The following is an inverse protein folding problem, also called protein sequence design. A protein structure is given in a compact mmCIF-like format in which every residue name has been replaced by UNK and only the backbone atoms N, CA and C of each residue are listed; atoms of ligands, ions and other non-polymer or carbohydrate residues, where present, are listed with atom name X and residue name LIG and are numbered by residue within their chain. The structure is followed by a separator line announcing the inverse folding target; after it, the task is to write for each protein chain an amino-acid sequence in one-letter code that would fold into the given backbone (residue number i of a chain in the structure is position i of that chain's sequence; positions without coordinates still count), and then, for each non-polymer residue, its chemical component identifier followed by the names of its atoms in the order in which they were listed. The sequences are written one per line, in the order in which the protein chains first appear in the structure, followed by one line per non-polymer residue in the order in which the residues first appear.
data_IF_057851693912
#
_entry.id   IF_057851693912
#
_cell.length_a   1.000
_cell.length_b   1.000
_cell.length_c   1.000
_cell.angle_alpha   90.00
_cell.angle_beta   90.00
_cell.angle_gamma   90.00
#
_symmetry.space_group_name_H-M   'P 1'
#
loop_
_entity.id
_entity.type
_entity.pdbx_description
1 polymer ?
#
# COMPACT_ATOMS: atom_id res chain seq x y z
N UNK A 1 -0.61 10.50 -17.57
CA UNK A 1 -2.18 10.46 -17.55
C UNK A 1 -2.00 10.49 -19.41
N UNK A 2 -1.23 9.87 -19.89
CA UNK A 2 -1.33 9.68 -21.61
C UNK A 2 -2.05 8.60 -22.11
N UNK A 3 -1.89 7.66 -21.11
CA UNK A 3 -3.06 6.53 -21.73
C UNK A 3 -4.65 6.97 -21.65
N UNK A 4 -5.00 8.25 -20.64
CA UNK A 4 -6.48 8.29 -20.94
C UNK A 4 -6.25 9.10 -22.20
N UNK A 5 -5.60 10.28 -22.36
CA UNK A 5 -5.66 11.30 -23.76
C UNK A 5 -5.87 9.92 -25.22
N UNK A 6 -5.24 9.10 -25.09
CA UNK A 6 -5.27 8.24 -25.92
C UNK A 6 -6.23 7.49 -26.31
N UNK A 7 -6.57 7.14 -25.03
CA UNK A 7 -8.17 5.86 -24.69
C UNK A 7 -9.68 7.05 -25.54
N UNK A 8 -9.37 8.60 -25.39
CA UNK A 8 -10.12 9.21 -25.54
C UNK A 8 -10.32 9.49 -26.95
N UNK A 9 -8.83 9.99 -27.76
CA UNK A 9 -8.69 9.86 -29.01
C UNK A 9 -9.38 8.79 -29.99
N UNK A 10 -9.35 7.12 -29.42
CA UNK A 10 -9.93 6.14 -29.85
C UNK A 10 -11.03 6.23 -30.16
N UNK A 11 -11.75 6.65 -28.75
CA UNK A 11 -13.41 6.63 -28.43
C UNK A 11 -14.03 8.19 -29.68
N UNK A 12 -13.43 8.91 -30.20
CA UNK A 12 -13.49 10.17 -30.60
C UNK A 12 -13.76 9.61 -32.12
N UNK A 13 -12.77 8.71 -32.39
CA UNK A 13 -12.49 7.84 -34.06
C UNK A 13 -13.61 6.76 -33.99
N UNK A 14 -13.92 6.07 -33.05
CA UNK A 14 -14.87 5.16 -33.01
C UNK A 14 -16.32 5.61 -33.12
N UNK A 15 -16.57 7.00 -32.37
CA UNK A 15 -17.71 7.41 -32.71
C UNK A 15 -18.16 8.32 -33.98
N UNK A 16 -17.21 9.01 -34.39
CA UNK A 16 -17.04 9.31 -35.80
C UNK A 16 -17.58 8.35 -36.70
N UNK A 17 -16.40 7.45 -36.82
CA UNK A 17 -17.15 6.48 -38.14
C UNK A 17 -18.57 5.88 -37.44
N UNK A 18 -18.89 5.38 -35.85
CA UNK A 18 -20.33 5.24 -36.18
C UNK A 18 -20.83 6.12 -36.55
N UNK A 19 -20.81 7.69 -36.48
CA UNK A 19 -21.78 8.51 -36.55
C UNK A 19 -22.38 8.53 -37.97
N UNK A 20 -21.57 7.94 -38.92
CA UNK A 20 -21.67 7.99 -40.34
C UNK A 20 -22.90 6.98 -40.91
N UNK A 21 -23.01 5.88 -40.30
CA UNK A 21 -24.22 5.14 -40.85
C UNK A 21 -25.28 4.97 -39.76
N UNK A 22 -24.80 5.58 -38.51
CA UNK A 22 -25.45 5.39 -37.52
C UNK A 22 -26.39 7.03 -37.04
N UNK A 23 -27.33 7.11 -36.52
CA UNK A 23 -27.74 8.43 -36.07
C UNK A 23 -26.92 8.81 -34.80
N UNK A 24 -26.67 9.93 -34.42
CA UNK A 24 -25.66 10.51 -33.50
C UNK A 24 -25.87 9.69 -31.80
N UNK A 25 -26.98 9.28 -31.19
CA UNK A 25 -27.30 8.70 -29.86
C UNK A 25 -27.12 7.33 -30.00
N UNK A 26 -26.89 6.31 -31.29
CA UNK A 26 -27.17 5.31 -31.52
C UNK A 26 -24.90 4.83 -31.79
N UNK A 27 -24.26 5.95 -32.12
CA UNK A 27 -22.80 6.42 -31.82
C UNK A 27 -21.88 6.39 -30.94
N UNK A 28 -23.51 6.87 -29.88
CA UNK A 28 -22.55 7.00 -28.14
C UNK A 28 -22.19 5.79 -27.84
N UNK A 29 -22.88 5.04 -28.23
CA UNK A 29 -22.34 3.43 -27.42
C UNK A 29 -20.98 2.80 -28.11
N UNK A 30 -20.84 2.95 -28.89
CA UNK A 30 -19.29 2.30 -29.71
C UNK A 30 -19.04 3.55 -29.27
N UNK A 31 -18.80 4.23 -29.22
CA UNK A 31 -17.88 5.67 -28.96
C UNK A 31 -17.20 5.31 -27.40
N UNK A 32 -18.12 5.50 -26.71
CA UNK A 32 -17.89 5.14 -24.68
C UNK A 32 -17.16 3.71 -24.70
N UNK A 33 -17.94 2.77 -25.30
CA UNK A 33 -16.87 1.69 -25.48
C UNK A 33 -15.29 1.16 -25.72
N UNK A 34 -15.08 1.64 -26.92
CA UNK A 34 -13.92 2.66 -27.70
C UNK A 34 -13.10 3.08 -27.05
N UNK A 35 -13.44 3.71 -25.84
CA UNK A 35 -13.10 4.50 -24.52
C UNK A 35 -12.29 3.62 -23.62
N UNK A 36 -13.24 2.93 -23.39
CA UNK A 36 -13.18 1.78 -22.21
C UNK A 36 -12.80 0.99 -22.22
N UNK A 37 -12.63 0.02 -23.33
CA UNK A 37 -11.75 -0.93 -23.74
C UNK A 37 -10.05 -0.62 -24.35
N UNK A 38 -9.88 0.67 -24.90
CA UNK A 38 -8.76 0.96 -25.24
C UNK A 38 -7.99 1.48 -23.88
N UNK A 39 -8.72 2.29 -23.45
CA UNK A 39 -8.14 2.58 -21.11
C UNK A 39 -7.60 1.30 -20.76
N UNK A 40 -8.61 0.21 -21.03
CA UNK A 40 -8.42 -0.92 -20.31
C UNK A 40 -7.01 -1.67 -20.66
N UNK A 41 -7.41 -1.64 -22.25
CA UNK A 41 -5.78 -2.55 -22.87
C UNK A 41 -4.32 -1.43 -22.58
N UNK A 42 -4.41 -0.83 -22.79
CA UNK A 42 -3.54 0.84 -22.34
C UNK A 42 -2.88 0.35 -20.52
N UNK A 43 -3.97 0.54 -19.45
CA UNK A 43 -3.82 0.60 -18.56
C UNK A 43 -3.19 -0.81 -18.05
N UNK A 44 -3.37 -1.90 -18.47
CA UNK A 44 -3.21 -3.17 -17.91
C UNK A 44 -1.69 -3.02 -18.47
N UNK A 45 -1.24 -2.54 -19.91
CA UNK A 45 0.25 -2.73 -20.50
C UNK A 45 0.88 -2.20 -19.49
N UNK A 46 0.76 -1.39 -19.18
CA UNK A 46 1.72 0.09 -18.06
C UNK A 46 1.79 -0.46 -17.06
N UNK A 47 0.82 -1.24 -16.42
CA UNK A 47 0.75 -2.09 -14.94
C UNK A 47 2.07 -3.19 -15.04
N UNK A 48 1.69 -4.05 -16.21
CA UNK A 48 2.58 -5.01 -16.41
C UNK A 48 4.21 -4.48 -16.83
N UNK A 49 4.13 -3.33 -16.69
CA UNK A 49 5.43 -3.07 -17.34
C UNK A 49 6.07 -2.76 -16.08
N UNK A 50 5.45 -2.25 -15.36
CA UNK A 50 5.73 -1.76 -13.81
C UNK A 50 6.24 -3.07 -13.47
N UNK A 51 5.15 -4.17 -13.19
CA UNK A 51 5.42 -5.63 -12.51
C UNK A 51 6.94 -6.11 -12.76
N UNK A 52 6.80 -6.06 -14.37
CA UNK A 52 8.19 -6.73 -14.57
C UNK A 52 9.53 -6.21 -14.23
N UNK A 53 9.54 -4.74 -13.82
CA UNK A 53 10.61 -4.01 -13.44
C UNK A 53 10.41 -4.54 -11.73
N UNK A 54 9.19 -4.61 -10.85
CA UNK A 54 9.20 -4.85 -9.51
C UNK A 54 9.86 -6.12 -9.67
N UNK A 55 9.48 -7.04 -10.13
CA UNK A 55 9.98 -8.63 -10.04
C UNK A 55 11.26 -9.08 -10.90
N UNK A 56 12.32 -7.72 -11.27
CA UNK A 56 13.38 -7.88 -11.79
C UNK A 56 14.06 -7.07 -9.97
N UNK A 57 13.75 -5.94 -9.48
CA UNK A 57 13.59 -5.35 -8.43
C UNK A 57 14.12 -6.69 -6.91
N UNK A 58 13.03 -7.37 -7.12
CA UNK A 58 12.82 -7.83 -6.15
C UNK A 58 13.98 -9.05 -5.79
N UNK A 59 14.50 -9.48 -7.34
CA UNK A 59 15.52 -10.55 -7.42
C UNK A 59 16.80 -10.50 -6.41
N UNK A 60 17.04 -8.93 -6.76
CA UNK A 60 18.46 -8.67 -6.13
C UNK A 60 18.21 -8.35 -4.14
N UNK A 61 16.70 -8.80 -4.51
CA UNK A 61 16.67 -8.28 -2.26
C UNK A 61 16.23 -10.13 -2.07
N UNK A 62 16.43 -11.09 -3.32
CA UNK A 62 16.61 -12.72 -2.77
C UNK A 62 17.68 -12.82 -2.76
N UNK A 63 19.45 -12.11 -3.04
CA UNK A 63 20.62 -12.78 -3.60
C UNK A 63 20.74 -12.44 -2.03
N UNK A 64 21.67 -13.09 -1.46
CA UNK A 64 22.50 -13.09 0.01
C UNK A 64 23.74 -12.49 -0.60
N UNK A 65 24.21 -11.52 0.01
CA UNK A 65 23.55 -10.29 0.74
C UNK A 65 22.29 -9.40 0.02
N UNK A 66 21.14 -9.03 0.61
CA UNK A 66 20.26 -8.38 0.13
C UNK A 66 21.23 -7.12 -0.88
N UNK A 67 20.66 -6.92 -2.42
CA UNK A 67 21.25 -5.35 -3.06
C UNK A 67 19.96 -4.33 -3.07
N UNK A 68 19.87 -4.04 -1.50
CA UNK A 68 18.57 -2.80 -1.47
C UNK A 68 19.08 -1.54 -2.41
N UNK A 69 20.38 -1.21 -2.78
CA UNK A 69 20.51 0.09 -3.92
C UNK A 69 20.04 -0.63 -4.69
N UNK A 70 20.38 -1.75 -5.63
CA UNK A 70 20.25 -2.16 -6.81
C UNK A 70 19.04 -2.20 -6.96
N UNK A 71 18.13 -3.14 -6.19
CA UNK A 71 16.69 -2.88 -6.13
C UNK A 71 16.10 -1.37 -6.22
N UNK A 72 16.07 -0.53 -5.56
CA UNK A 72 15.79 0.77 -5.65
C UNK A 72 15.90 1.68 -6.84
N UNK A 73 17.19 1.42 -7.52
CA UNK A 73 17.60 1.55 -9.10
C UNK A 73 16.74 1.10 -9.90
N UNK A 74 16.46 -0.26 -9.92
CA UNK A 74 15.98 -0.81 -10.69
C UNK A 74 14.10 -0.22 -10.60
N UNK A 75 13.51 -0.05 -9.25
CA UNK A 75 12.51 0.32 -9.00
C UNK A 75 12.20 1.56 -9.86
N UNK A 76 13.51 2.08 -9.81
CA UNK A 76 13.09 4.10 -10.50
C UNK A 76 12.84 3.98 -11.68
N UNK A 77 13.47 2.83 -12.42
CA UNK A 77 13.62 2.57 -14.08
C UNK A 77 11.79 3.05 -14.20
N UNK A 78 10.81 2.74 -13.49
CA UNK A 78 9.28 2.48 -13.76
C UNK A 78 8.60 4.11 -13.63
N UNK A 79 9.73 4.60 -13.15
CA UNK A 79 9.14 6.23 -13.07
C UNK A 79 9.12 6.51 -14.85
N UNK A 80 9.80 6.00 -15.71
CA UNK A 80 9.18 6.19 -17.31
C UNK A 80 8.07 5.88 -17.70
N UNK A 81 7.08 5.22 -16.65
CA UNK A 81 5.92 4.56 -17.23
C UNK A 81 4.93 5.63 -16.28
N UNK A 82 5.16 6.15 -15.53
CA UNK A 82 4.75 6.94 -14.27
C UNK A 82 3.52 8.28 -15.42
N UNK A 83 4.17 8.74 -16.43
CA UNK A 83 3.12 9.51 -17.27
C UNK A 83 2.09 8.72 -18.27
N UNK A 84 2.15 7.99 -17.76
CA UNK A 84 1.05 7.12 -18.90
C UNK A 84 0.03 6.32 -17.90
N UNK A 85 -0.06 5.83 -16.88
CA UNK A 85 -1.43 5.67 -16.00
C UNK A 85 -1.38 6.52 -14.32
N UNK A 86 -2.38 6.39 -14.06
CA UNK A 86 -2.55 7.15 -13.09
C UNK A 86 -2.17 5.96 -11.81
N UNK A 87 -1.66 6.30 -11.00
CA UNK A 87 -1.54 5.45 -9.94
C UNK A 87 -0.10 4.87 -9.87
N UNK A 88 0.37 4.55 -10.93
CA UNK A 88 1.74 4.00 -10.85
C UNK A 88 2.64 4.69 -10.58
N UNK A 89 3.26 6.49 -10.40
CA UNK A 89 4.24 6.78 -9.55
C UNK A 89 3.25 6.65 -7.84
N UNK A 90 2.88 6.88 -7.73
CA UNK A 90 2.59 6.17 -6.45
C UNK A 90 2.68 5.00 -5.80
N UNK A 91 2.79 3.87 -6.81
CA UNK A 91 3.00 2.80 -6.67
C UNK A 91 4.65 2.60 -6.32
N UNK A 92 4.94 3.06 -6.94
CA UNK A 92 6.64 3.22 -7.12
C UNK A 92 6.97 3.89 -6.11
N UNK A 93 6.42 4.99 -5.33
CA UNK A 93 7.10 5.98 -4.36
C UNK A 93 6.59 4.90 -3.03
N UNK A 94 5.43 4.55 -2.75
CA UNK A 94 4.75 2.97 -1.71
C UNK A 94 6.12 1.96 -1.51
N UNK A 95 6.34 2.00 -2.82
CA UNK A 95 7.71 0.20 -2.66
C UNK A 95 9.10 1.14 -2.48
N UNK A 96 9.32 2.06 -3.16
CA UNK A 96 11.30 2.67 -2.37
C UNK A 96 11.12 3.13 -1.08
N UNK A 97 9.68 3.78 -0.65
CA UNK A 97 9.77 3.94 0.68
C UNK A 97 9.66 2.96 1.90
N UNK A 98 8.63 1.59 1.27
CA UNK A 98 8.62 0.73 2.29
C UNK A 98 10.30 -0.19 1.95
N UNK A 99 11.23 0.05 0.73
CA UNK A 99 12.50 -0.82 1.20
C UNK A 99 13.39 0.44 2.27
N UNK A 100 13.14 1.50 1.94
CA UNK A 100 14.05 2.04 2.68
C UNK A 100 13.43 2.10 4.42
N UNK A 101 12.36 2.26 4.74
CA UNK A 101 11.57 1.46 6.00
C UNK A 101 12.24 0.55 6.26
N UNK A 102 12.31 -0.36 5.73
CA UNK A 102 13.04 -1.80 6.10
C UNK A 102 14.43 -1.84 6.19
N UNK A 103 14.98 -0.92 5.80
CA UNK A 103 16.47 -0.51 6.28
C UNK A 103 16.51 0.33 7.08
N UNK A 104 15.88 0.86 7.80
CA UNK A 104 15.69 1.71 9.16
C UNK A 104 15.91 3.05 8.66
N UNK A 105 16.41 3.42 7.14
CA UNK A 105 16.23 4.63 6.83
C UNK A 105 14.89 5.63 6.44
N UNK A 106 14.68 6.14 7.88
CA UNK A 106 13.46 6.32 7.88
C UNK A 106 13.43 8.13 7.18
N UNK A 107 14.71 8.83 7.18
CA UNK A 107 14.59 9.83 6.71
C UNK A 107 14.25 10.02 5.19
N UNK A 108 14.82 8.58 4.78
CA UNK A 108 14.76 8.79 3.13
C UNK A 108 13.40 8.16 2.61
N UNK A 109 13.19 7.56 3.61
CA UNK A 109 11.54 6.74 3.47
C UNK A 109 10.51 7.78 3.55
N UNK A 110 10.22 8.46 4.78
CA UNK A 110 9.76 9.53 4.46
C UNK A 110 8.65 10.22 3.64
N UNK A 111 9.34 10.71 2.70
CA UNK A 111 9.11 11.18 1.49
C UNK A 111 8.46 10.98 0.28
N UNK A 112 9.12 9.56 0.19
CA UNK A 112 8.30 8.53 -0.92
C UNK A 112 7.26 8.30 -0.27
N UNK A 113 7.09 7.38 1.13
CA UNK A 113 5.57 7.25 1.97
C UNK A 113 4.95 8.28 2.35
N UNK A 114 4.85 9.54 2.02
CA UNK A 114 4.06 10.74 2.37
C UNK A 114 3.21 11.04 0.52
N UNK A 115 4.16 10.67 -0.58
CA UNK A 115 3.46 11.18 -2.03
C UNK A 115 3.01 9.73 -2.28
N UNK A 116 2.86 8.49 -1.33
CA UNK A 116 2.02 7.32 -1.19
C UNK A 116 1.20 7.30 -0.61
N UNK A 117 1.21 8.31 0.25
CA UNK A 117 -0.23 8.12 1.35
C UNK A 117 -1.81 7.88 0.69
N UNK A 118 -1.63 9.02 -0.69
CA UNK A 118 -3.21 9.32 -1.27
C UNK A 118 -3.91 7.60 -2.09
N UNK A 119 -2.63 7.15 -2.61
CA UNK A 119 -3.40 6.03 -3.54
C UNK A 119 -2.28 4.81 -3.28
N UNK A 120 -1.39 4.90 -2.21
CA UNK A 120 -0.37 3.38 -2.18
C UNK A 120 -1.43 2.36 -1.28
N UNK A 121 -0.57 1.65 -0.85
CA UNK A 121 -1.22 0.63 -0.10
C UNK A 121 -1.31 0.48 1.60
N UNK A 122 -1.68 -0.06 1.95
CA UNK A 122 -2.26 0.54 3.32
C UNK A 122 -0.78 0.38 4.12
N UNK A 123 0.22 -0.97 3.47
CA UNK A 123 0.78 -0.75 4.59
C UNK A 123 2.40 0.45 4.35
N UNK A 124 1.97 1.03 3.18
CA UNK A 124 3.24 2.26 3.09
C UNK A 124 2.98 3.59 4.13
N UNK A 125 1.53 3.68 4.37
CA UNK A 125 0.67 4.41 4.98
C UNK A 125 0.80 4.09 6.74
N UNK A 126 0.81 2.80 6.99
CA UNK A 126 1.56 2.51 8.12
C UNK A 126 2.66 2.62 8.85
N UNK A 127 3.76 2.43 7.46
CA UNK A 127 5.03 2.64 8.15
C UNK A 127 5.18 3.85 7.65
N UNK A 128 4.29 4.98 7.36
CA UNK A 128 4.59 6.43 7.41
C UNK A 128 3.97 6.70 8.98
N UNK A 129 3.08 6.20 8.99
CA UNK A 129 2.34 6.33 10.84
C UNK A 129 3.46 6.03 11.91
N UNK A 130 4.11 4.88 11.95
CA UNK A 130 5.13 4.77 12.81
C UNK A 130 6.74 5.32 12.59
N UNK A 131 6.92 5.97 11.47
CA UNK A 131 7.90 7.27 10.93
C UNK A 131 7.29 8.19 12.18
N UNK A 132 6.23 8.89 11.98
CA UNK A 132 6.26 9.76 12.59
C UNK A 132 5.85 9.45 14.72
N UNK A 133 5.58 8.33 14.66
CA UNK A 133 5.21 7.90 15.94
C UNK A 133 6.86 7.60 16.58
N UNK A 134 8.01 7.16 16.19
CA UNK A 134 9.65 7.59 16.38
C UNK A 134 9.93 8.49 16.07
N UNK A 135 9.87 9.62 15.36
CA UNK A 135 9.52 10.93 15.74
C UNK A 135 9.01 12.35 16.69
N UNK A 136 8.04 11.25 17.43
CA UNK A 136 7.09 12.19 18.37
C UNK A 136 5.82 13.11 17.82
N UNK A 137 5.77 13.30 16.99
CA UNK A 137 5.04 13.41 16.03
C UNK A 137 3.50 13.21 15.83
N UNK A 138 2.58 12.93 17.02
CA UNK A 138 1.57 12.72 17.18
C UNK A 138 0.69 13.04 16.66
N UNK A 139 0.18 14.10 15.99
CA UNK A 139 -0.87 14.67 15.31
C UNK A 139 -0.54 14.38 13.80
N UNK A 140 0.58 14.44 13.11
CA UNK A 140 0.51 13.61 11.85
C UNK A 140 0.43 11.75 12.09
N UNK A 141 0.78 11.54 12.76
CA UNK A 141 0.41 10.01 13.27
C UNK A 141 -0.66 9.66 13.04
N UNK A 142 -1.64 10.42 13.63
CA UNK A 142 -3.08 10.38 13.81
C UNK A 142 -3.50 11.00 12.39
N UNK A 143 -3.06 12.02 11.69
CA UNK A 143 -3.65 12.05 10.79
C UNK A 143 -3.41 10.96 9.52
N UNK A 144 -2.47 10.30 9.43
CA UNK A 144 -1.92 9.36 8.49
C UNK A 144 -2.89 7.97 9.40
N UNK A 145 -3.13 7.70 10.51
CA UNK A 145 -3.84 6.58 10.29
C UNK A 145 -4.84 6.73 10.19
N UNK A 146 -5.61 7.93 10.26
CA UNK A 146 -7.38 8.30 9.62
C UNK A 146 -7.39 7.95 8.65
N UNK A 147 -6.10 8.14 7.48
CA UNK A 147 -6.69 7.60 6.31
C UNK A 147 -6.73 6.30 5.92
N UNK A 148 -5.45 5.73 6.94
CA UNK A 148 -5.14 4.02 6.74
C UNK A 148 -6.10 3.24 6.75
N UNK A 149 -6.71 4.02 8.17
CA UNK A 149 -7.85 3.10 8.46
C UNK A 149 -9.17 2.97 7.53
N UNK A 150 -9.42 4.27 6.68
CA UNK A 150 -10.62 4.30 6.01
C UNK A 150 -10.24 3.90 4.68
N UNK A 151 -9.24 3.30 4.42
CA UNK A 151 -8.94 2.42 3.17
C UNK A 151 -8.65 0.85 3.74
N UNK A 152 -8.17 0.82 4.55
CA UNK A 152 -7.72 -0.56 5.08
C UNK A 152 -8.66 -0.93 5.69
N UNK A 153 -10.44 -1.23 5.73
CA UNK A 153 -10.88 -0.82 6.36
C UNK A 153 -10.99 -3.00 6.92
N UNK A 154 -10.76 -3.39 6.37
CA UNK A 154 -10.71 -4.81 6.46
C UNK A 154 -9.24 -5.71 7.52
N UNK A 155 -8.23 -4.96 7.30
CA UNK A 155 -7.22 -5.21 8.07
C UNK A 155 -7.19 -4.89 9.14
N UNK A 156 -7.37 -6.33 10.00
CA UNK A 156 -6.82 -5.99 11.47
C UNK A 156 -6.25 -5.80 12.37
N UNK A 157 -4.83 -5.72 11.53
CA UNK A 157 -3.15 -5.32 12.06
C UNK A 157 -3.27 -4.34 11.90
N UNK A 158 -3.98 -2.96 11.16
CA UNK A 158 -3.94 -1.61 10.47
C UNK A 158 -4.49 -1.18 12.17
N UNK A 159 -5.72 -1.57 12.85
CA UNK A 159 -6.28 -1.14 13.70
C UNK A 159 -5.34 -1.16 14.81
N UNK A 160 -5.08 -2.62 15.04
CA UNK A 160 -4.37 -2.96 16.54
C UNK A 160 -3.48 -2.01 16.25
N UNK A 161 -2.35 -1.80 14.90
CA UNK A 161 -0.93 -1.09 15.20
C UNK A 161 -1.23 0.60 15.56
N UNK A 162 -3.04 0.82 15.02
CA UNK A 162 -2.57 1.97 15.32
C UNK A 162 -3.18 2.25 16.96
N UNK A 163 -3.78 1.39 17.60
CA UNK A 163 -4.14 1.14 19.35
C UNK A 163 -3.05 0.96 20.08
N UNK A 164 -2.24 0.44 19.58
CA UNK A 164 -1.03 0.22 20.30
C UNK A 164 -0.34 1.45 20.05
N UNK A 165 0.35 1.74 19.27
CA UNK A 165 0.86 3.01 19.03
C UNK A 165 0.06 4.45 20.12
N UNK A 166 -0.98 4.28 20.39
CA UNK A 166 -1.64 5.40 21.10
C UNK A 166 -1.77 4.78 22.61
N UNK A 167 -1.52 3.21 23.13
CA UNK A 167 -1.67 2.67 23.87
C UNK A 167 0.56 3.44 24.85
N UNK A 168 0.82 3.37 23.72
CA UNK A 168 2.49 3.82 23.76
C UNK A 168 2.49 5.14 23.95
N UNK A 169 1.85 6.07 24.04
CA UNK A 169 1.53 7.60 24.09
C UNK A 169 0.83 8.00 25.33
N UNK A 170 0.38 6.72 26.08
CA UNK A 170 -0.58 7.20 27.01
C UNK A 170 -2.17 7.02 26.55
N UNK A 171 -2.78 7.47 25.54
CA UNK A 171 -3.80 7.72 25.18
C UNK A 171 -4.63 6.13 24.96
N UNK A 172 -4.68 5.64 25.90
CA UNK A 172 -5.63 4.40 26.02
C UNK A 172 -7.08 4.29 25.53
N UNK A 173 -7.43 5.45 26.38
CA UNK A 173 -9.25 5.94 25.75
C UNK A 173 -9.32 5.84 24.05
N UNK A 174 -8.93 6.46 23.85
CA UNK A 174 -8.69 6.62 22.20
C UNK A 174 -7.97 5.35 21.38
N UNK A 175 -7.35 4.83 22.15
CA UNK A 175 -7.10 2.99 21.63
C UNK A 175 -7.99 2.08 21.75
N UNK A 176 -9.47 2.59 22.51
CA UNK A 176 -10.32 1.41 22.61
C UNK A 176 -11.16 1.41 21.66
N UNK A 177 -11.52 2.66 21.96
CA UNK A 177 -12.81 3.55 20.62
C UNK A 177 -11.92 3.25 19.16
N UNK A 178 -10.33 3.31 18.76
CA UNK A 178 -10.34 2.89 17.59
C UNK A 178 -10.27 0.91 17.47
N UNK A 179 -10.01 0.44 18.30
CA UNK A 179 -10.69 -0.96 18.11
C UNK A 179 -12.07 -1.15 18.35
N UNK A 180 -12.60 -0.45 19.05
CA UNK A 180 -14.20 -0.65 18.67
C UNK A 180 -14.35 -0.56 16.88
N UNK A 181 -13.96 0.84 16.89
CA UNK A 181 -14.00 1.08 15.35
C UNK A 181 -13.78 0.12 14.49
N UNK A 182 -12.54 -0.42 14.92
CA UNK A 182 -11.94 -1.91 13.45
C UNK A 182 -12.90 -3.16 13.65
N UNK A 183 -13.39 -3.39 15.04
CA UNK A 183 -14.59 -4.60 15.17
C UNK A 183 -15.49 -4.36 14.31
N UNK A 184 -16.55 -3.08 14.09
CA UNK A 184 -17.45 -2.77 13.11
C UNK A 184 -17.04 -3.11 11.72
N UNK A 185 -15.94 -2.83 11.29
CA UNK A 185 -15.15 -2.76 10.25
C UNK A 185 -14.29 -3.97 9.17
N UNK A 186 -14.25 -4.98 10.19
CA UNK A 186 -13.29 -6.28 10.07
C UNK A 186 -14.25 -7.47 10.20
N UNK A 187 -15.84 -7.22 10.52
CA UNK A 187 -16.60 -8.40 10.83
C UNK A 187 -15.94 -9.47 12.52
N UNK A 188 -15.90 -8.36 13.18
CA UNK A 188 -15.29 -9.10 14.49
C UNK A 188 -14.50 -9.88 14.36
N UNK A 189 -12.85 -9.50 13.72
CA UNK A 189 -11.77 -10.09 13.77
C UNK A 189 -11.62 -10.28 15.08
N UNK A 190 -11.01 -11.71 15.77
CA UNK A 190 -10.93 -12.00 16.88
C UNK A 190 -9.22 -11.40 17.30
N UNK A 191 -8.44 -11.07 16.63
CA UNK A 191 -7.09 -10.29 17.16
C UNK A 191 -7.52 -9.02 17.69
N UNK A 192 -8.39 -8.43 16.83
CA UNK A 192 -8.94 -7.22 17.29
C UNK A 192 -9.81 -7.31 18.95
N UNK A 193 -11.27 -8.40 19.28
CA UNK A 193 -11.79 -8.22 20.05
C UNK A 193 -10.53 -8.91 20.99
N UNK A 194 -9.70 -9.83 21.18
CA UNK A 194 -8.91 -10.12 22.13
C UNK A 194 -7.98 -8.52 22.73
N UNK A 195 -7.92 -7.99 21.35
CA UNK A 195 -7.24 -6.60 21.81
C UNK A 195 -7.78 -5.83 23.15
N UNK A 196 -9.13 -5.77 22.51
CA UNK A 196 -9.95 -4.66 23.10
C UNK A 196 -10.25 -5.70 24.76
N UNK A 197 -9.92 -6.72 24.47
CA UNK A 197 -10.29 -7.36 26.07
C UNK A 197 -9.43 -6.99 27.05
N UNK A 198 -7.51 -7.66 26.14
CA UNK A 198 -7.02 -7.67 27.12
C UNK A 198 -6.66 -5.64 27.73
N UNK A 199 -7.07 -4.55 26.64
CA UNK A 199 -7.10 -3.33 27.21
C UNK A 199 -8.02 -2.98 28.28
N UNK A 200 -9.28 -3.51 28.16
CA UNK A 200 -10.50 -3.54 29.04
C UNK A 200 -9.70 -3.97 30.64
N UNK A 201 -8.99 -4.95 30.44
CA UNK A 201 -8.35 -5.44 31.50
C UNK A 201 -7.36 -5.00 32.06
N UNK A 202 -6.87 -3.91 31.74
CA UNK A 202 -5.59 -3.17 32.19
C UNK A 202 -4.22 -3.88 31.61
N UNK A 203 -4.80 -4.77 30.76
CA UNK A 203 -3.58 -5.30 30.28
C UNK A 203 -3.01 -4.86 28.90
N UNK A 204 -1.76 -5.54 28.46
CA UNK A 204 -1.19 -4.34 26.96
C UNK A 204 -1.64 -4.86 25.87
N UNK A 205 -2.08 -4.51 24.84
CA UNK A 205 -1.97 -5.14 23.42
C UNK A 205 -0.89 -6.16 22.66
N UNK A 206 -1.29 -7.52 22.76
CA UNK A 206 -0.06 -8.69 21.82
C UNK A 206 -0.10 -8.61 21.07
N UNK A 207 1.04 -7.63 19.97
CA UNK A 207 1.12 -7.60 18.60
C UNK A 207 1.81 -8.72 18.13
N UNK A 208 2.44 -9.71 18.35
CA UNK A 208 2.93 -10.94 17.95
C UNK A 208 2.27 -11.99 17.63
N UNK A 209 0.82 -11.41 17.61
CA UNK A 209 -0.08 -12.57 16.86
C UNK A 209 0.11 -12.35 15.79
N UNK A 210 0.59 -11.29 14.95
CA UNK A 210 0.61 -11.06 13.75
C UNK A 210 1.78 -11.74 12.99
N UNK A 211 2.96 -11.99 13.94
CA UNK A 211 4.35 -12.70 13.48
C UNK A 211 5.03 -11.80 12.30
N UNK A 212 5.39 -12.09 11.41
CA UNK A 212 6.29 -11.79 10.44
C UNK A 212 5.81 -10.14 10.12
N UNK A 213 4.41 -10.23 10.14
CA UNK A 213 3.73 -8.51 9.50
C UNK A 213 4.26 -7.70 11.00
N UNK A 214 4.07 -7.99 12.23
CA UNK A 214 4.32 -6.95 12.96
C UNK A 214 5.60 -6.65 13.09
N UNK A 215 6.95 -7.70 12.95
CA UNK A 215 8.17 -7.35 13.01
C UNK A 215 8.74 -6.14 11.82
N UNK A 216 8.33 -6.67 10.52
CA UNK A 216 8.58 -5.17 9.74
C UNK A 216 8.17 -3.61 10.24
N UNK A 217 7.39 -3.42 10.98
CA UNK A 217 7.58 -2.60 11.74
C UNK A 217 8.65 -1.65 12.51
N UNK A 218 9.26 -2.77 12.93
CA UNK A 218 10.73 -2.15 14.07
C UNK A 218 10.39 -1.64 15.27
N UNK A 219 8.97 -2.18 15.56
CA UNK A 219 8.87 -1.74 16.63
C UNK A 219 9.26 -2.51 18.48
N UNK A 220 9.36 -3.83 17.66
CA UNK A 220 9.90 -4.93 18.71
C UNK A 220 10.71 -5.78 17.88
N UNK A 221 12.04 -6.26 18.55
CA UNK A 221 12.74 -6.95 18.00
C UNK A 221 12.29 -8.35 17.51
N UNK A 222 12.41 -9.42 16.47
CA UNK A 222 11.48 -10.69 16.41
C UNK A 222 12.38 -11.21 17.30
N UNK A 223 11.92 -12.25 17.56
CA UNK A 223 12.32 -13.89 17.92
C UNK A 223 13.62 -14.06 16.87
N UNK A 224 14.64 -14.98 17.26
CA UNK A 224 15.57 -15.51 16.61
C UNK A 224 15.56 -16.26 15.61
N UNK A 225 14.21 -16.77 15.45
CA UNK A 225 13.11 -17.89 14.25
C UNK A 225 13.06 -16.77 13.30
N UNK A 226 13.13 -15.49 13.45
CA UNK A 226 12.41 -15.17 12.44
C UNK A 226 13.41 -13.53 11.92
N UNK A 227 14.57 -13.98 12.74
CA UNK A 227 15.70 -13.05 12.10
C UNK A 227 16.56 -13.60 11.38
N UNK A 228 17.04 -14.81 11.26
CA UNK A 228 17.14 -15.48 10.08
C UNK A 228 16.36 -15.63 8.76
N UNK A 229 14.81 -15.11 8.37
CA UNK A 229 14.72 -15.50 7.45
C UNK A 229 14.50 -13.70 6.85
N UNK A 230 14.86 -12.90 7.99
CA UNK A 230 14.67 -11.61 6.89
C UNK A 230 16.24 -11.62 6.33
N UNK A 231 17.42 -12.46 6.95
CA UNK A 231 18.53 -12.28 5.78
C UNK A 231 18.37 -13.17 4.66
N UNK A 232 17.35 -13.88 4.24
CA UNK A 232 17.45 -14.48 2.83
C UNK A 232 15.51 -14.20 2.92
N UNK A 233 15.05 -13.20 2.03
CA UNK A 233 14.07 -12.70 1.49
C UNK A 233 13.32 -13.68 1.10
N UNK A 234 12.70 -14.74 2.04
CA UNK A 234 11.41 -14.93 1.03
C UNK A 234 10.35 -14.41 0.86
N UNK A 235 9.62 -13.53 0.31
CA UNK A 235 8.23 -12.94 -0.04
C UNK A 235 7.32 -13.98 0.12
N UNK A 236 6.40 -13.88 1.59
CA UNK A 236 5.32 -15.21 1.42
C UNK A 236 4.42 -15.03 0.20
N UNK A 237 3.80 -16.14 -0.05
CA UNK A 237 3.19 -16.66 -0.97
C UNK A 237 1.52 -15.98 -1.09
N UNK A 238 1.53 -15.02 0.46
CA UNK A 238 0.67 -13.80 0.46
C UNK A 238 0.75 -12.68 -0.46
N UNK A 239 2.08 -12.53 -0.98
CA UNK A 239 2.29 -10.87 -1.76
C UNK A 239 2.18 -11.44 -3.17
N UNK A 240 2.19 -12.87 -3.37
CA UNK A 240 1.41 -13.27 -4.84
C UNK A 240 0.69 -13.52 -5.01
N UNK A 241 -0.23 -13.18 -4.13
CA UNK A 241 -1.91 -12.86 -4.35
C UNK A 241 -3.12 -11.74 -4.36
N UNK A 242 -2.16 -11.06 -4.37
CA UNK A 242 -2.68 -9.47 -4.54
C UNK A 242 -3.10 -9.56 -6.24
N UNK A 243 -4.29 -10.33 -6.41
CA UNK A 243 -5.03 -10.30 -7.89
C UNK A 243 -5.70 -9.40 -7.82
N UNK A 244 -5.59 -8.48 -8.27
CA UNK A 244 -5.87 -7.18 -8.97
C UNK A 244 -7.94 -7.58 -9.31
#
# INVERSE_FOLDING_TARGET
MRNILFALAVGLVTFGVFSLPFHLKEAAVPGVLGVLVSYFILARRSFKSVEIIFTRASKHLQTPPPKFELAIRTMEEAYTIAPYQIGVKTQIDAQIGALFFLQKEFNKAMPYLQRSLGFGHWLSGAMLGVIYYKKKNHEEMRKTFAVVTKRAKKQGIVWNLYAYLLCQIGERDEAQQILVQGLKKTNDDSKIKDSLLNLQNGKKIKMKVYKEQWYQFHLERPPTQYAQGQAGGKLTKQQRRGKW
#
